data_IF_910964116719
#
_entry.id   IF_910964116719
#
_cell.length_a   1.000
_cell.length_b   1.000
_cell.length_c   1.000
_cell.angle_alpha   90.00
_cell.angle_beta   90.00
_cell.angle_gamma   90.00
#
_symmetry.space_group_name_H-M   'P 1'
#
loop_
_entity.id
_entity.type
_entity.pdbx_description
1 polymer ?
#
# COMPACT_ATOMS: atom_id res chain seq x y z
N UNK A 1 8.53 8.62 -8.81
CA UNK A 1 8.38 8.58 -7.85
C UNK A 1 6.32 8.82 -7.00
N UNK A 2 6.35 7.21 -6.56
CA UNK A 2 4.95 8.14 -5.71
C UNK A 2 4.93 6.08 -6.10
N UNK A 3 3.19 5.47 -5.60
CA UNK A 3 3.11 4.25 -5.65
C UNK A 3 3.82 3.09 -6.13
N UNK A 4 3.52 3.30 -7.57
CA UNK A 4 3.99 2.79 -8.54
C UNK A 4 5.53 2.67 -9.03
N UNK A 5 6.15 3.33 -8.32
CA UNK A 5 7.46 4.06 -9.05
C UNK A 5 7.65 2.50 -8.92
N UNK A 6 8.98 1.85 -9.94
CA UNK A 6 10.10 0.26 -9.20
C UNK A 6 9.17 -0.19 -8.84
N UNK A 7 7.89 -0.55 -8.88
CA UNK A 7 7.27 -1.31 -8.32
C UNK A 7 6.99 -2.73 -9.49
N UNK A 8 6.78 -3.91 -9.12
CA UNK A 8 6.24 -5.08 -9.44
C UNK A 8 4.72 -5.64 -9.82
N UNK A 9 3.80 -4.84 -9.50
CA UNK A 9 2.23 -5.29 -9.30
C UNK A 9 1.74 -5.63 -10.92
N UNK A 10 2.93 -5.05 -12.17
CA UNK A 10 2.45 -5.20 -13.62
C UNK A 10 3.01 -6.23 -14.06
N UNK A 11 4.04 -7.12 -12.94
CA UNK A 11 5.32 -7.78 -13.62
C UNK A 11 4.69 -9.37 -13.46
N UNK A 12 5.29 -10.35 -14.10
CA UNK A 12 4.76 -11.49 -13.50
C UNK A 12 6.36 -12.20 -12.59
N UNK A 13 5.91 -11.18 -11.36
CA UNK A 13 7.52 -11.67 -10.69
C UNK A 13 6.61 -11.65 -9.56
N UNK A 14 7.36 -12.79 -8.58
CA UNK A 14 6.83 -13.38 -6.99
C UNK A 14 6.42 -12.00 -6.05
N UNK A 15 5.19 -11.73 -5.58
CA UNK A 15 5.14 -10.66 -4.63
C UNK A 15 6.28 -10.43 -3.46
N UNK A 16 6.93 -11.51 -2.90
CA UNK A 16 7.64 -11.52 -1.91
C UNK A 16 9.24 -10.88 -2.65
N UNK A 17 9.03 -10.75 -3.90
CA UNK A 17 10.64 -10.43 -4.42
C UNK A 17 10.00 -8.54 -4.69
N UNK A 18 9.08 -8.63 -3.83
CA UNK A 18 9.10 -6.84 -4.25
C UNK A 18 10.51 -5.70 -3.65
N UNK A 19 10.20 -4.49 -4.34
CA UNK A 19 11.38 -3.73 -3.92
C UNK A 19 10.97 -3.15 -2.34
N UNK A 20 12.96 -2.94 -1.42
CA UNK A 20 12.47 -2.77 -0.40
C UNK A 20 13.48 -1.57 -0.04
N UNK A 21 13.03 -0.29 0.67
CA UNK A 21 14.38 0.52 1.15
C UNK A 21 15.55 -0.26 1.97
N UNK A 22 16.26 0.14 1.32
CA UNK A 22 17.90 -0.99 1.92
C UNK A 22 18.64 -0.26 3.39
N UNK A 23 18.17 1.11 3.38
CA UNK A 23 18.51 1.71 4.45
C UNK A 23 17.56 3.06 5.22
N UNK A 24 17.63 3.16 6.38
CA UNK A 24 16.90 4.29 6.77
C UNK A 24 17.05 5.67 6.39
N UNK A 25 18.26 5.92 6.05
CA UNK A 25 18.42 7.46 5.01
C UNK A 25 17.60 6.79 3.90
N UNK A 26 17.38 5.90 3.06
CA UNK A 26 16.63 5.61 1.85
C UNK A 26 15.04 6.15 2.22
N UNK A 27 14.86 5.26 3.50
CA UNK A 27 13.36 5.70 3.70
C UNK A 27 13.21 7.21 4.03
N UNK A 28 13.96 8.28 4.57
CA UNK A 28 13.57 9.59 5.14
C UNK A 28 13.51 10.17 3.61
N UNK A 29 14.69 9.44 2.80
CA UNK A 29 15.01 10.68 1.65
C UNK A 29 13.28 10.49 0.64
N UNK A 30 12.87 9.54 1.00
CA UNK A 30 11.89 9.29 -0.01
C UNK A 30 10.89 10.17 0.95
N UNK A 31 10.70 10.06 1.68
CA UNK A 31 9.72 10.73 2.99
C UNK A 31 9.58 12.07 2.95
N UNK A 32 11.17 12.85 2.79
CA UNK A 32 11.12 14.42 2.58
C UNK A 32 10.29 14.31 1.10
N UNK A 33 10.96 14.03 0.32
CA UNK A 33 10.44 14.21 -1.00
C UNK A 33 8.66 13.98 -1.32
N UNK A 34 8.63 13.08 -0.97
CA UNK A 34 7.11 12.39 -0.46
C UNK A 34 6.32 13.70 0.32
N UNK A 35 6.53 14.65 1.21
CA UNK A 35 6.33 15.71 2.40
C UNK A 35 6.49 17.07 1.43
N UNK A 36 7.50 16.81 0.49
CA UNK A 36 7.77 18.37 -0.28
C UNK A 36 6.75 18.46 -1.62
N UNK A 37 6.29 16.92 -2.50
CA UNK A 37 4.93 17.03 -2.83
C UNK A 37 3.88 17.35 -2.44
N UNK A 38 3.76 16.89 -1.78
CA UNK A 38 2.38 16.72 -0.51
C UNK A 38 2.37 18.56 -0.32
N UNK A 39 3.08 19.04 0.15
CA UNK A 39 3.25 20.36 0.41
C UNK A 39 2.58 21.45 -0.63
N UNK A 40 3.57 20.85 -2.00
CA UNK A 40 3.24 21.50 -3.24
C UNK A 40 1.81 21.38 -3.43
N UNK A 41 1.52 20.18 -3.42
CA UNK A 41 0.03 19.72 -4.61
C UNK A 41 -0.80 20.32 -3.70
N UNK A 42 -0.88 20.32 -2.18
CA UNK A 42 -1.59 21.12 -1.44
C UNK A 42 -1.97 22.57 -0.86
N UNK A 43 -1.00 23.20 -1.74
CA UNK A 43 -1.12 24.76 -2.47
C UNK A 43 -1.83 24.71 -3.89
N UNK A 44 -1.68 23.91 -4.07
CA UNK A 44 -2.80 23.91 -5.40
C UNK A 44 -4.02 23.40 -5.15
N UNK A 45 -4.27 23.23 -4.03
CA UNK A 45 -5.98 22.91 -3.57
C UNK A 45 -5.87 20.98 -3.52
N UNK A 46 -5.04 20.49 -3.75
CA UNK A 46 -5.50 19.07 -4.25
C UNK A 46 -4.25 18.25 -3.32
N UNK A 47 -4.99 17.65 -2.44
CA UNK A 47 -4.47 16.68 -1.52
C UNK A 47 -3.79 15.57 -1.97
N UNK A 48 -2.69 14.95 -1.69
CA UNK A 48 -1.79 13.67 -2.14
C UNK A 48 -2.37 12.68 -1.08
N UNK A 49 -3.00 11.91 -1.44
CA UNK A 49 -3.16 10.40 -0.87
C UNK A 49 -2.15 9.26 -1.82
N UNK A 50 -1.61 8.75 -0.53
CA UNK A 50 -0.17 7.81 -0.55
C UNK A 50 -1.47 6.16 -0.57
N UNK A 51 -1.39 6.13 -1.70
CA UNK A 51 -1.77 4.05 -1.80
C UNK A 51 -1.24 3.41 -1.63
N UNK A 52 -0.81 2.64 -0.65
CA UNK A 52 0.00 1.56 -0.20
C UNK A 52 -0.14 0.22 -1.22
N UNK A 53 0.39 -0.55 -1.81
CA UNK A 53 -0.10 -1.23 -2.62
C UNK A 53 0.56 -2.71 -2.57
N UNK A 54 0.50 -4.02 -3.37
CA UNK A 54 1.28 -5.44 -3.55
C UNK A 54 2.12 -4.91 -4.44
N UNK A 55 3.00 -5.78 -4.04
CA UNK A 55 4.34 -4.89 -4.99
C UNK A 55 4.85 -4.05 -5.16
N UNK A 56 4.74 -3.36 -4.35
CA UNK A 56 5.30 -1.79 -4.00
C UNK A 56 6.18 -1.66 -3.06
N UNK A 57 7.10 -0.07 -3.06
CA UNK A 57 7.66 -0.13 -1.75
C UNK A 57 7.20 -0.14 -0.39
N UNK A 58 5.77 0.25 -0.18
CA UNK A 58 5.35 0.16 0.83
C UNK A 58 3.62 -0.32 0.52
N UNK A 59 3.99 -1.82 1.06
CA UNK A 59 2.98 -2.71 0.85
C UNK A 59 2.04 -3.27 2.69
N UNK A 60 3.20 -3.24 3.52
CA UNK A 60 2.53 -4.43 4.72
C UNK A 60 2.32 -3.10 5.70
N UNK A 61 1.76 -3.42 6.87
CA UNK A 61 1.70 -2.43 7.71
C UNK A 61 2.49 -1.87 8.34
N UNK A 62 3.73 -2.84 8.46
CA UNK A 62 4.68 -1.57 9.18
C UNK A 62 5.52 -0.94 7.82
N UNK A 63 5.44 -1.00 6.44
CA UNK A 63 5.71 -0.54 5.65
C UNK A 63 4.73 1.13 5.73
N UNK A 64 3.69 1.46 6.15
CA UNK A 64 2.50 1.93 6.19
C UNK A 64 3.09 2.61 7.45
N UNK A 65 3.30 2.04 8.55
CA UNK A 65 3.83 2.67 10.03
C UNK A 65 4.69 3.93 9.67
N UNK A 66 6.23 2.76 8.16
CA UNK A 66 7.09 3.33 8.62
C UNK A 66 7.01 4.80 7.30
N UNK A 67 6.15 5.03 6.66
CA UNK A 67 5.72 5.70 5.80
C UNK A 67 5.26 7.18 6.63
N UNK A 68 3.95 6.71 7.35
CA UNK A 68 3.09 7.51 8.18
C UNK A 68 3.99 8.35 9.24
N UNK A 69 4.74 7.56 9.81
CA UNK A 69 5.86 8.13 10.67
C UNK A 69 7.07 9.10 10.53
N UNK A 70 7.06 8.82 8.78
CA UNK A 70 8.12 9.58 8.43
C UNK A 70 7.83 11.11 7.84
N UNK A 71 6.97 10.49 7.18
CA UNK A 71 5.84 11.42 6.31
C UNK A 71 5.17 12.90 7.05
N UNK A 72 5.32 13.97 6.83
CA UNK A 72 4.56 15.04 7.03
C UNK A 72 3.03 14.92 7.05
N UNK A 73 2.27 15.82 7.97
CA UNK A 73 0.90 15.84 7.72
C UNK A 73 -0.01 16.26 6.53
N UNK A 74 1.41 16.64 5.69
CA UNK A 74 0.46 17.14 4.53
C UNK A 74 0.19 16.00 3.43
N UNK A 75 1.22 14.77 3.70
CA UNK A 75 1.05 13.34 3.41
C UNK A 75 -0.07 12.83 3.79
N UNK A 76 -1.33 12.33 2.89
CA UNK A 76 -3.13 11.47 3.10
C UNK A 76 -2.31 10.27 3.36
N UNK A 77 -2.90 9.22 4.10
CA UNK A 77 -3.17 7.84 3.34
C UNK A 77 -4.54 7.69 2.71
N UNK A 78 -4.64 6.90 1.17
CA UNK A 78 -5.05 6.39 0.86
C UNK A 78 -5.10 4.93 1.03
N UNK A 79 -6.15 4.65 1.93
CA UNK A 79 -6.24 3.02 2.98
C UNK A 79 -7.29 2.01 2.36
N UNK A 80 -6.84 1.05 1.86
CA UNK A 80 -7.18 0.07 0.82
C UNK A 80 -7.30 -1.21 1.49
N UNK A 81 -8.24 -1.94 2.15
CA UNK A 81 -9.01 -3.10 2.78
C UNK A 81 -8.24 -4.04 2.19
N UNK A 82 -8.22 -4.26 1.25
CA UNK A 82 -8.05 -5.18 0.21
C UNK A 82 -6.44 -5.79 0.24
N UNK A 83 -5.77 -4.35 -0.17
CA UNK A 83 -3.97 -4.27 -0.22
C UNK A 83 -3.68 -4.54 0.93
N UNK A 84 -4.40 -3.62 1.95
CA UNK A 84 -4.27 -4.36 3.22
C UNK A 84 -4.18 -5.62 4.12
N UNK A 85 -4.96 -6.46 3.75
CA UNK A 85 -5.50 -7.51 4.26
C UNK A 85 -4.14 -8.63 3.61
N UNK A 86 -3.65 -8.61 2.32
CA UNK A 86 -3.02 -9.26 0.99
C UNK A 86 -1.24 -8.59 1.78
N UNK A 87 -1.37 -7.78 2.18
CA UNK A 87 0.06 -7.14 2.60
C UNK A 87 0.35 -7.85 4.22
N UNK A 88 -0.67 -8.63 4.72
CA UNK A 88 -0.74 -9.44 6.19
C UNK A 88 -1.38 -8.28 7.11
N UNK A 89 -1.78 -7.58 7.12
CA UNK A 89 -2.52 -6.81 8.29
C UNK A 89 -4.01 -6.91 8.42
N UNK A 90 -4.29 -6.52 9.67
CA UNK A 90 -5.75 -6.41 10.16
C UNK A 90 -6.46 -5.42 9.42
N UNK A 91 -7.38 -5.28 8.80
CA UNK A 91 -7.61 -4.25 8.46
C UNK A 91 -8.03 -3.05 8.85
N UNK A 92 -9.04 -3.23 10.26
CA UNK A 92 -9.28 -2.24 10.84
C UNK A 92 -8.62 -1.94 12.08
N UNK A 93 -7.63 -2.62 12.13
CA UNK A 93 -6.27 -2.03 13.18
C UNK A 93 -5.43 -1.16 12.57
N UNK A 94 -5.21 -1.51 11.02
CA UNK A 94 -4.38 -0.48 10.25
C UNK A 94 -5.23 0.98 10.15
N UNK A 95 -6.29 0.58 9.61
CA UNK A 95 -7.44 1.46 9.45
C UNK A 95 -7.60 3.18 11.00
N UNK A 96 -7.41 2.23 12.16
CA UNK A 96 -7.66 3.00 13.56
C UNK A 96 -6.35 3.50 13.38
N UNK A 97 -5.02 2.75 13.75
CA UNK A 97 -3.81 3.62 14.21
C UNK A 97 -3.90 4.74 12.95
N UNK A 98 -4.22 4.73 11.51
CA UNK A 98 -4.00 5.96 10.70
C UNK A 98 -5.48 6.77 10.04
N UNK A 99 -6.24 6.59 10.95
CA UNK A 99 -7.24 6.87 10.63
C UNK A 99 -7.17 8.58 10.24
N UNK A 100 -6.34 9.72 11.10
CA UNK A 100 -5.96 11.05 10.87
C UNK A 100 -5.11 11.19 9.69
N UNK A 101 -4.59 10.45 9.07
CA UNK A 101 -4.08 10.53 7.75
C UNK A 101 -4.90 9.94 6.83
N UNK A 102 -6.21 9.71 6.55
CA UNK A 102 -6.76 9.18 5.45
C UNK A 102 -7.83 9.80 5.18
N UNK A 103 -7.48 10.48 3.64
CA UNK A 103 -8.06 11.46 3.27
C UNK A 103 -9.03 10.54 2.10
N UNK A 104 -8.53 9.16 1.80
CA UNK A 104 -9.16 8.54 0.92
C UNK A 104 -9.59 7.11 0.88
N UNK A 105 -10.12 6.38 0.59
CA UNK A 105 -11.18 4.57 0.80
C UNK A 105 -10.89 4.02 -0.67
N UNK A 106 -10.29 2.64 -0.47
CA UNK A 106 -10.97 2.23 -1.66
C UNK A 106 -11.11 0.91 -0.66
N UNK A 107 -12.66 0.64 -0.90
CA UNK A 107 -12.97 -0.58 -0.51
C UNK A 107 -12.72 -1.62 -1.26
N UNK A 108 -11.92 -2.76 -0.70
CA UNK A 108 -12.12 -3.87 -1.54
C UNK A 108 -12.01 -5.60 -0.43
N UNK A 109 -12.87 -6.03 -0.83
CA UNK A 109 -12.82 -7.41 -0.23
C UNK A 109 -11.87 -8.71 -1.19
N UNK A 110 -11.72 -9.74 -0.22
CA UNK A 110 -10.29 -10.28 -0.56
C UNK A 110 -11.43 -12.21 -0.20
N UNK A 111 -11.37 -12.88 -1.09
CA UNK A 111 -11.26 -14.52 -0.75
C UNK A 111 -10.28 -14.87 -0.10
N UNK A 112 -10.90 -15.11 1.37
CA UNK A 112 -9.35 -15.67 2.19
C UNK A 112 -8.48 -16.76 1.45
N UNK A 113 -9.47 -17.91 1.19
CA UNK A 113 -8.91 -19.46 0.62
C UNK A 113 -8.07 -18.74 -0.49
N UNK A 114 -8.46 -17.82 -1.32
CA UNK A 114 -7.49 -17.63 -2.72
C UNK A 114 -6.16 -16.84 -2.38
N UNK A 115 -5.91 -16.10 -0.85
CA UNK A 115 -5.06 -15.35 -0.50
C UNK A 115 -4.17 -16.18 0.47
N UNK A 116 -4.61 -17.31 0.97
CA UNK A 116 -3.91 -18.38 1.36
C UNK A 116 -3.11 -19.27 0.20
N UNK A 117 -3.84 -19.65 -1.03
CA UNK A 117 -3.51 -20.52 -1.75
C UNK A 117 -2.08 -19.39 -2.79
N UNK A 118 -2.24 -17.96 -2.95
CA UNK A 118 -1.48 -16.75 -3.48
C UNK A 118 -0.02 -16.99 -2.68
N UNK A 119 -0.24 -17.17 -1.27
CA UNK A 119 0.98 -17.03 -0.46
C UNK A 119 1.54 -18.24 -0.42
N UNK A 120 0.89 -19.51 -0.45
CA UNK A 120 1.72 -20.65 -0.84
C UNK A 120 2.46 -21.08 -2.06
N UNK A 121 1.93 -20.26 -2.82
CA UNK A 121 2.42 -20.72 -4.23
C UNK A 121 3.24 -19.52 -4.60
N UNK A 122 3.55 -18.28 -4.32
CA UNK A 122 4.74 -17.33 -4.12
C UNK A 122 3.86 -16.68 -5.44
N UNK A 123 2.65 -16.43 -5.43
CA UNK A 123 1.98 -15.94 -6.63
C UNK A 123 2.54 -14.62 -7.02
N UNK A 124 2.44 -14.05 -8.19
CA UNK A 124 3.02 -12.63 -8.69
C UNK A 124 1.40 -11.68 -8.47
N UNK A 125 1.55 -10.50 -8.35
CA UNK A 125 0.01 -9.72 -8.82
C UNK A 125 -0.78 -9.95 -9.50
N UNK A 126 -0.37 -10.24 -10.99
CA UNK A 126 -1.39 -10.51 -11.85
C UNK A 126 -1.87 -11.80 -11.47
N UNK A 127 -0.71 -12.99 -11.48
CA UNK A 127 -1.93 -14.29 -10.98
C UNK A 127 -2.79 -13.88 -9.79
N UNK A 128 -2.47 -13.01 -8.81
CA UNK A 128 -3.92 -12.81 -7.80
C UNK A 128 -4.85 -12.07 -8.70
N UNK A 129 -4.71 -11.20 -9.55
CA UNK A 129 -6.20 -10.69 -10.04
C UNK A 129 -6.75 -11.68 -10.71
N UNK A 130 -5.95 -12.59 -11.90
CA UNK A 130 -6.52 -13.84 -12.88
C UNK A 130 -7.53 -14.48 -12.01
N UNK A 131 -6.58 -15.27 -10.62
CA UNK A 131 -7.27 -16.07 -9.80
C UNK A 131 -8.40 -15.60 -8.80
N UNK A 132 -8.46 -14.24 -8.72
CA UNK A 132 -9.81 -13.67 -7.91
C UNK A 132 -9.41 -13.38 -7.05
N UNK A 133 -8.81 -13.37 -6.07
CA UNK A 133 -8.02 -12.54 -4.66
C UNK A 133 -8.83 -11.39 -4.25
N UNK A 134 -8.91 -10.47 -5.37
CA UNK A 134 -9.96 -9.47 -4.88
C UNK A 134 -11.36 -9.78 -5.55
N UNK A 135 -12.41 -9.62 -5.04
CA UNK A 135 -14.07 -9.77 -4.78
C UNK A 135 -14.91 -8.20 -4.31
N UNK A 136 -15.84 -7.69 -4.75
CA UNK A 136 -16.96 -6.92 -3.70
C UNK A 136 -17.05 -7.07 -2.75
N UNK A 137 -17.02 -5.94 -1.55
CA UNK A 137 -17.55 -6.05 -0.41
C UNK A 137 -18.58 -6.31 -0.07
N UNK A 138 -18.54 -7.78 1.14
CA UNK A 138 -19.53 -8.46 1.45
C UNK A 138 -19.20 -10.32 0.75
N UNK A 139 -18.66 -10.14 -0.25
CA UNK A 139 -18.10 -11.47 -0.90
C UNK A 139 -17.11 -12.62 -0.58
N UNK A 140 -16.24 -12.22 0.36
CA UNK A 140 -14.66 -12.43 0.59
C UNK A 140 -14.86 -13.48 1.72
#
# INVERSE_FOLDING_TARGET
>A
YGEVADSIQGSRIHLIERPRFQSEQAWQDYADKLTELARFTLSQGVRLAYHHHMGAYVESPEDIDQLMGRTGPEVGLLFDSGHCYMGGGEPIEVLRKHIDRVCHVHFKDVRKAVVQLARNQMWSFPDCIVNGTFTVPGDG
#
